data_IF_193238877004
#
_entry.id   IF_193238877004
#
_cell.length_a   1.000
_cell.length_b   1.000
_cell.length_c   1.000
_cell.angle_alpha   90.00
_cell.angle_beta   90.00
_cell.angle_gamma   90.00
#
_symmetry.space_group_name_H-M   'P 1'
#
loop_
_entity.id
_entity.type
_entity.pdbx_description
1 polymer ?
#
# COMPACT_ATOMS: atom_id res chain seq x y z
N UNK A 1 -28.17 40.11 -50.99
CA UNK A 1 -29.55 39.13 -50.82
C UNK A 1 -30.37 40.12 -50.20
N UNK A 2 -31.35 40.52 -50.37
CA UNK A 2 -32.42 41.76 -49.87
C UNK A 2 -33.11 40.88 -48.49
N UNK A 3 -33.12 41.94 -47.75
CA UNK A 3 -33.89 41.67 -46.22
C UNK A 3 -34.88 41.02 -46.28
N UNK A 4 -34.52 39.72 -45.78
CA UNK A 4 -35.63 38.80 -45.70
C UNK A 4 -36.05 38.80 -44.15
N UNK A 5 -37.11 39.90 -43.71
CA UNK A 5 -37.53 39.84 -42.35
C UNK A 5 -37.88 38.39 -41.58
N UNK A 6 -37.47 38.56 -40.63
CA UNK A 6 -37.89 37.17 -39.64
C UNK A 6 -39.06 36.70 -39.98
N UNK A 7 -40.09 37.67 -40.24
CA UNK A 7 -41.46 37.20 -40.44
C UNK A 7 -42.03 36.98 -41.67
N UNK A 8 -40.79 36.89 -42.73
CA UNK A 8 -41.57 36.66 -43.89
C UNK A 8 -40.77 35.05 -44.07
N UNK A 9 -39.90 34.21 -42.88
CA UNK A 9 -39.76 32.64 -43.01
C UNK A 9 -40.92 31.66 -43.14
N UNK A 10 -40.81 30.71 -43.74
CA UNK A 10 -41.51 29.51 -43.93
C UNK A 10 -41.95 29.64 -42.54
N UNK A 11 -43.12 28.61 -42.16
CA UNK A 11 -43.85 28.63 -41.01
C UNK A 11 -44.05 26.80 -40.68
N UNK A 12 -43.22 26.46 -40.25
CA UNK A 12 -43.35 25.16 -40.07
C UNK A 12 -44.41 24.50 -39.14
N UNK A 13 -45.58 23.83 -40.19
CA UNK A 13 -46.31 23.58 -39.35
C UNK A 13 -46.83 23.10 -38.05
N UNK A 14 -45.25 22.23 -37.75
CA UNK A 14 -44.95 21.89 -36.19
C UNK A 14 -44.32 22.84 -35.29
N UNK A 15 -43.98 24.02 -35.77
CA UNK A 15 -43.14 25.08 -35.00
C UNK A 15 -43.92 24.86 -33.30
N UNK A 16 -42.61 24.87 -32.29
CA UNK A 16 -43.48 24.84 -30.36
C UNK A 16 -42.34 26.08 -29.94
N UNK A 17 -42.85 26.84 -28.82
CA UNK A 17 -41.93 27.19 -28.42
C UNK A 17 -40.38 26.92 -28.05
N UNK A 18 -40.17 25.45 -28.50
CA UNK A 18 -38.78 25.05 -28.58
C UNK A 18 -37.95 24.86 -29.36
N UNK A 19 -38.59 25.70 -30.70
CA UNK A 19 -37.45 25.73 -32.11
C UNK A 19 -36.96 26.93 -32.13
N UNK A 20 -35.38 27.18 -32.10
CA UNK A 20 -35.55 28.43 -32.49
C UNK A 20 -34.52 28.51 -33.86
N UNK A 21 -34.61 29.88 -34.54
CA UNK A 21 -33.86 30.44 -35.97
C UNK A 21 -32.39 30.01 -35.77
N UNK A 22 -31.68 29.20 -36.39
CA UNK A 22 -30.41 30.03 -36.44
C UNK A 22 -29.91 29.93 -37.69
N UNK A 23 -28.90 31.15 -37.89
CA UNK A 23 -28.54 32.01 -38.97
C UNK A 23 -28.01 31.19 -39.96
N UNK A 24 -28.46 31.59 -41.16
CA UNK A 24 -27.31 31.16 -43.19
C UNK A 24 -26.62 30.28 -42.71
N UNK A 25 -26.71 29.02 -43.44
CA UNK A 25 -25.73 28.40 -43.51
C UNK A 25 -25.83 28.05 -45.54
N UNK A 26 -24.91 28.43 -46.23
CA UNK A 26 -25.22 28.27 -47.55
C UNK A 26 -25.95 29.13 -48.56
N UNK A 27 -26.44 30.41 -47.54
CA UNK A 27 -27.50 30.96 -48.40
C UNK A 27 -28.73 31.35 -48.16
N UNK A 28 -29.45 29.93 -47.22
CA UNK A 28 -30.56 29.58 -47.06
C UNK A 28 -30.99 29.64 -45.55
N UNK A 29 -32.24 29.80 -45.30
CA UNK A 29 -32.00 30.05 -43.53
C UNK A 29 -33.42 28.85 -43.19
N UNK A 30 -32.95 28.34 -42.39
CA UNK A 30 -33.28 26.81 -41.71
C UNK A 30 -34.07 27.05 -40.63
N UNK A 31 -34.97 26.61 -39.74
CA UNK A 31 -35.68 26.57 -38.50
C UNK A 31 -34.91 25.26 -38.10
N UNK A 32 -34.04 25.35 -36.37
CA UNK A 32 -33.88 23.93 -36.07
C UNK A 32 -34.59 23.70 -34.64
N UNK A 33 -35.16 22.60 -34.36
CA UNK A 33 -34.98 22.16 -33.27
C UNK A 33 -34.21 22.64 -32.09
N UNK A 34 -34.84 22.83 -30.64
CA UNK A 34 -33.89 23.20 -29.46
C UNK A 34 -33.22 21.77 -29.90
N UNK A 35 -33.12 20.77 -29.63
CA UNK A 35 -32.57 19.22 -30.03
C UNK A 35 -31.68 19.18 -30.88
N UNK A 36 -31.67 19.89 -32.19
CA UNK A 36 -30.98 19.51 -33.16
C UNK A 36 -29.85 20.68 -33.34
N UNK A 37 -29.93 21.85 -32.38
CA UNK A 37 -28.79 22.82 -32.11
C UNK A 37 -28.22 22.35 -31.08
N UNK A 38 -28.86 22.09 -30.13
CA UNK A 38 -28.47 20.88 -28.99
C UNK A 38 -27.49 20.05 -29.54
N UNK A 39 -27.40 18.90 -30.27
CA UNK A 39 -27.38 18.13 -31.23
C UNK A 39 -25.44 18.93 -31.59
N UNK A 40 -25.53 19.52 -32.13
CA UNK A 40 -24.24 20.22 -32.86
C UNK A 40 -23.80 21.35 -31.77
N UNK A 41 -23.68 21.19 -30.69
CA UNK A 41 -23.25 21.40 -29.75
C UNK A 41 -22.44 21.20 -28.96
N UNK A 42 -23.15 19.48 -28.57
CA UNK A 42 -22.84 18.77 -28.22
C UNK A 42 -21.39 17.78 -29.38
N UNK A 43 -22.01 17.71 -30.26
CA UNK A 43 -20.98 17.50 -31.44
C UNK A 43 -19.58 18.38 -31.72
N UNK A 44 -19.82 19.63 -31.07
CA UNK A 44 -18.24 20.56 -31.22
C UNK A 44 -17.65 20.65 -30.30
N UNK A 45 -18.48 20.83 -29.12
CA UNK A 45 -17.61 21.00 -27.37
C UNK A 45 -17.32 19.66 -26.85
N UNK A 46 -17.38 18.93 -26.88
CA UNK A 46 -17.33 17.75 -26.55
C UNK A 46 -18.38 16.28 -26.62
N UNK A 47 -17.48 15.32 -27.01
CA UNK A 47 -17.88 14.30 -27.81
C UNK A 47 -18.34 13.08 -26.63
N UNK A 48 -19.08 12.35 -26.85
CA UNK A 48 -20.01 11.11 -26.06
C UNK A 48 -19.22 10.16 -26.31
N UNK A 49 -18.88 9.12 -25.70
CA UNK A 49 -18.68 7.68 -26.02
C UNK A 49 -18.95 6.93 -25.00
N UNK A 50 -19.61 5.47 -24.77
CA UNK A 50 -19.44 4.87 -24.03
C UNK A 50 -18.35 3.92 -24.06
N UNK A 51 -17.20 4.08 -22.52
CA UNK A 51 -16.28 3.62 -22.58
C UNK A 51 -14.58 4.15 -23.37
N UNK A 52 -13.91 3.50 -23.30
CA UNK A 52 -12.65 4.33 -23.71
C UNK A 52 -12.56 4.58 -25.33
N UNK A 53 -12.63 6.02 -25.56
CA UNK A 53 -12.84 6.44 -26.92
C UNK A 53 -11.56 5.83 -27.83
N UNK A 54 -10.47 5.68 -27.48
CA UNK A 54 -8.89 5.10 -28.59
C UNK A 54 -9.30 4.02 -29.36
N UNK A 55 -9.26 4.00 -30.49
CA UNK A 55 -9.96 2.95 -31.25
C UNK A 55 -11.12 3.14 -31.95
N UNK A 56 -12.36 3.90 -31.34
CA UNK A 56 -13.46 4.15 -31.32
C UNK A 56 -13.97 5.51 -32.10
N UNK A 57 -13.20 6.88 -31.33
CA UNK A 57 -13.80 7.90 -31.54
C UNK A 57 -12.71 8.50 -32.60
N UNK A 58 -12.89 9.27 -33.39
CA UNK A 58 -12.08 9.94 -34.21
C UNK A 58 -11.74 11.57 -33.24
N UNK A 59 -10.83 12.42 -34.40
CA UNK A 59 -10.79 13.38 -32.76
C UNK A 59 -9.69 14.44 -33.09
N UNK A 60 -9.87 15.43 -33.27
CA UNK A 60 -9.10 16.69 -32.84
C UNK A 60 -8.47 17.17 -31.57
N UNK A 61 -7.19 17.27 -32.05
CA UNK A 61 -6.16 17.98 -30.99
C UNK A 61 -7.34 18.89 -30.14
N UNK A 62 -7.05 18.89 -28.55
CA UNK A 62 -7.62 19.06 -27.56
C UNK A 62 -9.21 19.42 -27.67
N UNK A 63 -9.61 18.36 -28.47
CA UNK A 63 -11.00 17.80 -28.37
C UNK A 63 -11.35 17.38 -27.13
N UNK A 64 -12.87 17.21 -26.38
CA UNK A 64 -12.44 16.32 -25.13
C UNK A 64 -13.81 15.64 -25.45
N UNK A 65 -14.12 14.54 -25.31
CA UNK A 65 -14.47 13.02 -25.18
C UNK A 65 -15.20 12.65 -23.84
N UNK A 66 -16.67 12.85 -23.38
CA UNK A 66 -17.11 12.23 -21.90
C UNK A 66 -17.28 10.83 -22.16
N UNK A 67 -16.68 9.96 -21.69
CA UNK A 67 -16.92 8.47 -21.34
C UNK A 67 -18.19 8.29 -20.16
N UNK A 68 -19.39 7.95 -20.78
CA UNK A 68 -20.48 7.70 -20.04
C UNK A 68 -20.64 6.43 -19.55
N UNK A 69 -19.46 5.47 -19.27
CA UNK A 69 -19.56 3.95 -18.90
C UNK A 69 -19.28 4.92 -17.61
N UNK A 70 -17.67 4.96 -17.59
CA UNK A 70 -16.87 5.06 -16.50
C UNK A 70 -17.14 6.66 -15.86
N UNK A 71 -17.60 7.71 -16.01
CA UNK A 71 -18.24 8.76 -15.87
C UNK A 71 -16.67 9.77 -16.24
N UNK A 72 -15.89 9.64 -16.98
CA UNK A 72 -14.57 9.66 -17.12
C UNK A 72 -14.13 11.18 -18.37
N UNK A 73 -13.29 12.19 -18.17
CA UNK A 73 -13.30 12.81 -19.15
C UNK A 73 -12.00 12.70 -20.03
N UNK A 74 -11.81 12.40 -21.37
CA UNK A 74 -10.89 12.56 -22.79
C UNK A 74 -10.31 13.80 -22.99
N UNK A 75 -8.86 13.80 -23.16
CA UNK A 75 -8.63 15.08 -24.14
C UNK A 75 -8.03 14.32 -25.43
N UNK A 76 -8.50 14.95 -26.66
CA UNK A 76 -7.14 14.38 -27.77
C UNK A 76 -6.29 15.10 -27.84
N UNK A 77 -5.24 14.14 -27.48
CA UNK A 77 -3.58 14.65 -27.93
C UNK A 77 -3.32 14.71 -29.29
N UNK A 78 -3.82 13.39 -29.85
CA UNK A 78 -3.34 13.58 -31.55
C UNK A 78 -4.29 13.48 -32.03
N UNK A 79 -4.78 14.17 -33.07
CA UNK A 79 -5.81 14.46 -34.67
C UNK A 79 -5.59 13.28 -34.87
N UNK A 80 -6.90 12.90 -35.63
CA UNK A 80 -7.24 11.62 -36.37
C UNK A 80 -8.45 10.78 -36.77
N UNK A 81 -8.38 9.56 -37.21
CA UNK A 81 -9.25 8.81 -37.39
C UNK A 81 -9.64 7.98 -36.48
N UNK A 82 -10.70 7.11 -36.36
CA UNK A 82 -10.60 6.61 -34.67
C UNK A 82 -9.82 5.59 -34.88
N UNK A 83 -8.80 5.35 -35.83
CA UNK A 83 -7.79 4.19 -35.52
C UNK A 83 -6.51 5.30 -35.07
N UNK A 84 -6.21 6.35 -35.59
CA UNK A 84 -5.30 7.20 -35.52
C UNK A 84 -5.25 8.27 -34.44
N UNK A 85 -6.66 8.84 -34.01
CA UNK A 85 -6.62 9.68 -32.75
C UNK A 85 -6.60 9.13 -31.37
N UNK A 86 -5.54 9.85 -30.89
CA UNK A 86 -5.39 9.67 -29.70
C UNK A 86 -6.08 10.24 -28.17
N UNK A 87 -6.58 9.61 -27.39
CA UNK A 87 -7.52 10.33 -26.58
C UNK A 87 -6.80 9.81 -25.33
N UNK A 88 -6.38 10.91 -24.27
CA UNK A 88 -5.58 10.84 -23.34
C UNK A 88 -6.71 10.87 -21.83
N UNK A 89 -6.62 10.37 -20.78
CA UNK A 89 -7.67 10.37 -19.58
C UNK A 89 -7.22 11.75 -18.60
N UNK A 90 -8.22 12.28 -18.13
CA UNK A 90 -8.19 13.08 -17.69
C UNK A 90 -8.48 13.08 -15.88
N UNK A 91 -7.45 12.85 -15.14
CA UNK A 91 -7.38 12.48 -13.78
C UNK A 91 -8.17 13.39 -12.66
N UNK A 92 -8.86 13.08 -12.42
CA UNK A 92 -9.68 14.07 -11.30
C UNK A 92 -9.26 14.60 -10.06
N UNK A 93 -9.53 15.34 -8.99
CA UNK A 93 -8.67 15.84 -8.06
C UNK A 93 -8.41 15.00 -7.26
N UNK A 94 -7.79 14.63 -6.27
CA UNK A 94 -7.37 13.73 -5.31
C UNK A 94 -7.70 14.32 -3.84
N UNK A 95 -7.56 13.28 -3.49
CA UNK A 95 -7.43 13.38 -1.50
C UNK A 95 -6.06 12.77 -1.26
N UNK A 96 -5.81 13.52 0.15
CA UNK A 96 -4.27 13.48 0.44
C UNK A 96 -4.24 11.93 0.42
N UNK A 97 -2.55 11.47 0.10
CA UNK A 97 -2.37 10.05 -0.08
C UNK A 97 -3.03 9.47 -1.03
N UNK A 98 -3.73 9.68 -1.83
CA UNK A 98 -4.10 8.78 -3.09
C UNK A 98 -3.37 9.09 -4.22
N UNK A 99 -3.27 8.01 -5.07
CA UNK A 99 -2.01 7.60 -6.11
C UNK A 99 -3.14 6.85 -7.10
N UNK A 100 -3.03 7.49 -8.18
CA UNK A 100 -3.67 6.69 -9.81
C UNK A 100 -3.43 5.46 -9.75
N UNK A 101 -4.51 4.10 -9.09
CA UNK A 101 -4.20 2.91 -9.24
C UNK A 101 -4.28 2.25 -10.99
N UNK A 102 -3.75 1.67 -11.54
CA UNK A 102 -4.20 0.99 -12.68
C UNK A 102 -5.36 0.03 -12.61
N UNK A 103 -6.11 0.28 -13.49
CA UNK A 103 -6.88 -0.81 -13.04
C UNK A 103 -7.92 -1.78 -14.46
N UNK A 104 -7.43 -2.85 -14.68
CA UNK A 104 -7.67 -3.65 -16.37
C UNK A 104 -8.73 -3.44 -16.66
N UNK A 105 -8.77 -3.16 -18.18
CA UNK A 105 -9.86 -2.54 -18.90
C UNK A 105 -10.55 -1.45 -18.30
N UNK A 106 -10.35 -0.43 -17.37
CA UNK A 106 -11.11 0.49 -17.16
C UNK A 106 -10.08 1.51 -17.01
N UNK A 107 -10.51 3.03 -16.64
CA UNK A 107 -9.93 3.95 -16.47
C UNK A 107 -9.16 3.60 -15.12
N UNK A 108 -7.81 4.51 -14.71
CA UNK A 108 -7.20 4.38 -13.44
C UNK A 108 -7.92 5.02 -12.32
N UNK A 109 -8.10 3.97 -10.98
CA UNK A 109 -8.86 4.32 -10.17
C UNK A 109 -7.81 5.41 -9.30
N UNK A 110 -8.34 6.22 -8.46
CA UNK A 110 -7.74 7.14 -7.34
C UNK A 110 -8.02 6.56 -5.96
N UNK A 111 -7.15 6.10 -5.44
CA UNK A 111 -6.98 5.07 -4.39
C UNK A 111 -6.09 5.24 -3.41
N UNK A 112 -5.62 5.28 -1.97
CA UNK A 112 -4.84 5.43 -1.05
C UNK A 112 -4.16 3.71 -0.89
N UNK A 113 -2.85 3.87 -0.63
CA UNK A 113 -2.31 2.58 -0.04
C UNK A 113 -2.86 2.08 1.31
N UNK A 114 -2.49 0.53 1.71
CA UNK A 114 -3.35 0.19 2.86
C UNK A 114 -2.05 -0.59 3.19
N UNK A 115 -1.63 -0.12 4.64
CA UNK A 115 -0.28 -0.78 5.06
C UNK A 115 -1.01 -2.52 5.44
N UNK A 116 -0.27 -3.26 4.87
CA UNK A 116 0.28 -4.19 5.29
C UNK A 116 0.70 -5.25 6.52
N UNK A 117 0.89 -6.18 6.52
CA UNK A 117 1.96 -6.65 7.73
C UNK A 117 3.68 -5.99 7.50
N UNK A 118 4.24 -5.09 8.86
CA UNK A 118 5.21 -4.56 9.17
C UNK A 118 5.60 -3.94 8.60
N UNK A 119 4.40 -2.86 7.72
CA UNK A 119 4.69 -1.72 7.09
C UNK A 119 3.66 -0.79 7.40
N UNK A 120 3.78 0.39 7.92
CA UNK A 120 3.07 1.80 8.07
C UNK A 120 2.75 2.52 6.58
N UNK A 121 1.85 3.19 6.82
CA UNK A 121 1.96 3.98 5.57
C UNK A 121 0.82 5.37 6.59
N UNK A 122 1.76 6.51 6.03
CA UNK A 122 1.09 7.79 6.39
C UNK A 122 0.70 8.71 5.32
N UNK A 123 -0.19 9.18 5.56
CA UNK A 123 -1.33 10.23 4.49
C UNK A 123 -0.64 11.36 4.66
N UNK A 124 -0.78 11.97 3.34
CA UNK A 124 -0.16 13.55 3.99
C UNK A 124 -0.63 14.44 2.28
N UNK A 125 -1.13 15.61 2.82
CA UNK A 125 -1.12 16.88 1.49
C UNK A 125 0.29 16.59 0.59
N UNK A 126 0.44 15.88 -0.65
CA UNK A 126 1.44 16.28 -1.46
C UNK A 126 2.43 14.87 -1.33
N UNK A 127 2.17 14.44 0.27
CA UNK A 127 3.43 12.94 0.43
C UNK A 127 2.80 11.76 1.16
N UNK A 128 3.51 10.40 0.58
CA UNK A 128 2.71 9.50 1.16
C UNK A 128 4.01 9.12 1.71
N UNK A 129 4.43 8.51 3.70
CA UNK A 129 4.95 8.03 3.92
C UNK A 129 5.31 6.83 4.39
N UNK A 130 6.39 5.88 3.72
CA UNK A 130 5.99 4.38 3.92
C UNK A 130 7.19 3.80 4.74
N UNK A 131 6.93 3.56 6.01
CA UNK A 131 8.15 3.27 6.65
C UNK A 131 8.10 1.43 7.10
N UNK A 132 9.04 0.51 7.59
CA UNK A 132 8.86 -0.74 7.95
C UNK A 132 8.26 -0.58 9.44
N UNK A 133 7.47 -1.40 9.97
CA UNK A 133 7.13 -1.23 11.35
C UNK A 133 7.33 -2.78 11.84
N UNK A 134 7.85 -3.66 11.19
CA UNK A 134 8.53 -4.77 12.00
C UNK A 134 10.00 -4.70 12.12
N UNK A 135 10.52 -5.23 12.70
CA UNK A 135 11.45 -6.05 13.44
C UNK A 135 12.12 -6.62 11.97
N UNK A 136 12.46 -6.21 10.86
CA UNK A 136 13.48 -6.90 10.19
C UNK A 136 14.59 -7.00 10.40
N UNK A 137 15.17 -6.76 11.27
CA UNK A 137 16.40 -7.05 11.93
C UNK A 137 16.61 -7.65 13.44
N UNK A 138 17.02 -8.04 13.20
CA UNK A 138 17.98 -8.86 14.75
C UNK A 138 18.23 -7.71 15.70
N UNK A 139 17.21 -7.33 16.77
CA UNK A 139 17.15 -6.28 17.36
C UNK A 139 18.53 -6.13 18.40
N UNK A 140 19.20 -5.44 18.94
CA UNK A 140 19.95 -5.78 20.50
C UNK A 140 19.57 -4.89 21.44
N UNK A 141 19.35 -5.60 22.52
CA UNK A 141 19.10 -4.95 23.85
C UNK A 141 20.05 -4.83 24.88
N UNK A 142 20.57 -3.56 25.36
CA UNK A 142 21.79 -3.52 26.32
C UNK A 142 20.94 -3.59 27.58
N UNK A 143 21.31 -4.78 28.63
CA UNK A 143 20.88 -5.07 29.67
C UNK A 143 21.40 -4.72 30.70
N UNK A 144 20.82 -3.66 31.97
CA UNK A 144 21.94 -2.70 33.03
C UNK A 144 20.53 -3.02 33.97
N UNK A 145 19.96 -4.18 33.95
CA UNK A 145 19.18 -4.64 35.38
C UNK A 145 19.79 -5.86 35.47
N UNK A 146 18.93 -6.26 36.63
CA UNK A 146 19.35 -7.65 37.25
C UNK A 146 17.98 -9.14 36.53
N UNK A 147 17.13 -8.40 35.44
CA UNK A 147 15.98 -8.98 35.30
C UNK A 147 15.45 -8.69 33.81
N UNK A 148 15.37 -9.18 32.73
CA UNK A 148 14.74 -8.80 31.41
C UNK A 148 14.00 -10.13 30.96
N UNK A 149 12.76 -9.35 30.83
CA UNK A 149 11.91 -10.38 30.05
C UNK A 149 12.67 -10.56 28.39
N UNK A 150 12.50 -11.62 27.89
CA UNK A 150 13.45 -11.48 26.42
C UNK A 150 12.09 -11.48 25.45
N UNK A 151 11.95 -10.50 24.30
CA UNK A 151 11.21 -11.08 22.78
C UNK A 151 11.80 -11.46 22.09
N UNK A 152 11.01 -12.63 21.02
CA UNK A 152 11.89 -13.36 20.24
C UNK A 152 12.67 -12.39 18.97
N UNK A 153 13.61 -12.81 18.56
CA UNK A 153 14.34 -12.09 17.28
C UNK A 153 14.85 -11.23 17.72
N UNK A 154 15.51 -11.48 19.03
CA UNK A 154 15.93 -10.50 19.75
C UNK A 154 17.32 -11.01 20.35
N UNK A 155 18.65 -9.75 20.46
CA UNK A 155 19.84 -10.22 21.27
C UNK A 155 19.90 -8.94 22.57
N UNK A 156 20.23 -9.90 23.45
CA UNK A 156 20.74 -9.09 24.93
C UNK A 156 22.37 -9.20 24.95
N UNK A 157 22.69 -7.80 24.98
CA UNK A 157 24.02 -7.55 25.74
C UNK A 157 24.18 -7.35 27.58
N UNK A 158 24.60 -8.37 27.71
CA UNK A 158 24.11 -8.41 29.26
C UNK A 158 24.94 -7.60 30.13
N UNK A 159 24.86 -6.70 31.29
CA UNK A 159 25.86 -5.78 31.62
C UNK A 159 25.63 -4.80 33.15
N UNK A 160 25.67 -6.13 34.07
CA UNK A 160 25.29 -6.42 35.12
C UNK A 160 26.78 -6.41 35.90
N UNK A 161 27.06 -5.86 37.83
CA UNK A 161 27.65 -6.82 37.75
C UNK A 161 27.10 -7.78 39.06
N UNK A 162 25.53 -8.01 39.28
CA UNK A 162 25.49 -9.53 40.10
C UNK A 162 24.42 -9.46 38.65
N UNK A 163 23.85 -11.31 39.08
CA UNK A 163 23.77 -12.36 38.09
C UNK A 163 22.71 -11.76 37.58
N UNK A 164 22.36 -11.57 36.38
CA UNK A 164 20.81 -11.20 35.27
C UNK A 164 19.85 -12.57 34.92
N UNK A 165 18.55 -12.36 35.35
CA UNK A 165 17.94 -13.60 35.28
C UNK A 165 17.35 -13.12 33.76
N UNK A 166 17.65 -13.38 32.47
CA UNK A 166 16.82 -13.76 31.56
C UNK A 166 15.27 -14.45 31.11
N UNK A 167 14.37 -14.04 31.19
CA UNK A 167 13.44 -15.31 31.04
C UNK A 167 12.99 -14.93 29.35
N UNK A 168 12.61 -16.39 29.34
CA UNK A 168 11.96 -16.74 28.04
C UNK A 168 10.90 -16.00 26.98
N UNK A 169 10.84 -16.01 25.86
CA UNK A 169 9.37 -15.59 25.75
C UNK A 169 8.27 -16.59 26.08
N UNK A 170 7.20 -15.96 26.65
CA UNK A 170 5.60 -16.90 26.63
C UNK A 170 5.16 -17.33 25.10
N UNK A 171 5.41 -16.17 23.92
CA UNK A 171 4.86 -16.98 22.60
C UNK A 171 6.22 -16.55 22.00
N UNK A 172 6.27 -17.89 21.05
CA UNK A 172 7.13 -17.75 19.83
C UNK A 172 6.92 -18.64 18.70
N UNK A 173 7.11 -18.72 17.23
CA UNK A 173 7.48 -19.28 16.49
C UNK A 173 8.48 -20.08 16.11
N UNK A 174 8.00 -21.08 14.87
CA UNK A 174 9.19 -22.30 14.44
C UNK A 174 10.27 -20.82 14.16
N UNK A 175 11.98 -21.62 13.95
CA UNK A 175 12.12 -19.88 13.34
C UNK A 175 12.91 -18.89 14.21
N UNK A 176 11.81 -18.18 15.36
CA UNK A 176 12.30 -17.31 15.64
C UNK A 176 13.54 -17.59 16.92
N UNK A 177 14.30 -16.40 16.99
CA UNK A 177 16.32 -16.49 17.02
C UNK A 177 16.22 -15.66 18.70
N UNK A 178 16.84 -16.26 19.67
CA UNK A 178 17.67 -14.94 20.49
C UNK A 178 19.14 -15.63 20.82
N UNK A 179 20.03 -14.37 20.69
CA UNK A 179 21.39 -14.23 21.14
C UNK A 179 21.31 -13.53 22.33
N UNK A 180 22.89 -14.16 23.15
CA UNK A 180 23.05 -13.50 24.41
C UNK A 180 24.34 -13.67 24.40
N UNK A 181 24.87 -12.19 24.59
CA UNK A 181 26.32 -11.92 25.08
C UNK A 181 26.72 -11.48 26.65
N UNK A 182 27.45 -12.29 26.76
CA UNK A 182 28.11 -11.62 28.36
C UNK A 182 28.82 -10.78 28.65
N UNK A 183 28.47 -9.82 29.34
CA UNK A 183 29.43 -8.39 29.43
C UNK A 183 29.36 -8.24 30.63
N UNK A 184 29.13 -8.11 31.64
CA UNK A 184 29.11 -7.45 33.42
C UNK A 184 29.55 -8.83 33.77
N UNK A 185 29.98 -8.61 34.77
CA UNK A 185 30.68 -9.54 35.70
C UNK A 185 29.87 -10.55 36.51
N UNK A 186 28.27 -10.09 36.76
CA UNK A 186 27.48 -10.91 37.19
C UNK A 186 27.28 -12.17 36.36
N UNK A 187 27.67 -12.11 35.42
CA UNK A 187 26.99 -13.38 34.51
C UNK A 187 25.45 -13.30 33.93
N UNK A 188 25.21 -14.20 33.55
CA UNK A 188 23.72 -14.17 33.39
C UNK A 188 22.86 -15.86 33.22
N UNK A 189 21.65 -15.92 33.72
CA UNK A 189 20.93 -17.02 33.26
C UNK A 189 19.77 -17.27 32.72
N UNK A 190 19.29 -18.25 32.07
CA UNK A 190 17.85 -18.52 32.00
C UNK A 190 16.86 -18.63 32.52
N UNK A 191 16.07 -17.88 32.44
CA UNK A 191 14.70 -18.83 32.84
C UNK A 191 14.09 -19.41 32.06
N UNK A 192 13.22 -20.41 32.35
CA UNK A 192 12.01 -20.75 31.50
C UNK A 192 10.69 -20.93 31.95
N UNK A 193 9.72 -20.64 31.46
CA UNK A 193 8.70 -20.49 31.57
C UNK A 193 7.60 -22.21 31.58
N UNK A 194 6.93 -22.38 31.75
CA UNK A 194 6.28 -23.56 32.20
C UNK A 194 6.29 -24.12 30.62
N UNK A 195 6.48 -25.39 30.48
CA UNK A 195 6.21 -26.17 29.43
C UNK A 195 7.52 -26.02 28.14
N UNK A 196 8.14 -25.08 28.79
CA UNK A 196 9.58 -24.81 28.00
C UNK A 196 10.69 -25.35 27.95
N UNK A 197 11.87 -25.74 27.30
CA UNK A 197 12.84 -26.56 27.17
C UNK A 197 13.71 -25.85 26.56
N UNK A 198 15.59 -25.96 26.98
CA UNK A 198 16.15 -25.74 25.97
C UNK A 198 17.14 -27.00 25.55
N UNK A 199 17.52 -27.18 24.36
CA UNK A 199 18.52 -28.20 23.67
C UNK A 199 20.05 -27.44 23.43
N UNK A 200 20.73 -28.23 24.18
CA UNK A 200 22.08 -27.76 23.93
C UNK A 200 22.95 -29.28 23.87
N UNK A 201 23.56 -29.15 22.50
CA UNK A 201 24.11 -30.33 22.01
C UNK A 201 23.27 -31.79 22.04
N UNK A 202 23.90 -32.22 23.21
CA UNK A 202 23.40 -33.86 23.74
C UNK A 202 22.96 -33.67 24.82
N UNK A 203 22.55 -33.07 25.98
CA UNK A 203 22.17 -32.05 26.58
C UNK A 203 20.61 -31.47 26.59
N UNK A 204 19.74 -31.21 27.51
CA UNK A 204 18.39 -30.30 27.95
C UNK A 204 18.11 -30.08 29.11
N UNK A 205 17.78 -28.62 29.58
CA UNK A 205 17.51 -28.10 31.01
C UNK A 205 16.05 -28.86 30.94
N UNK A 206 15.89 -28.61 32.82
CA UNK A 206 14.17 -29.77 33.01
C UNK A 206 13.37 -28.40 32.17
N UNK A 207 12.15 -29.58 31.73
CA UNK A 207 11.02 -28.86 31.23
C UNK A 207 10.29 -28.05 32.33
N UNK A 208 10.06 -26.82 31.83
CA UNK A 208 9.36 -25.87 32.54
C UNK A 208 10.75 -24.89 33.66
N UNK A 209 9.59 -24.26 35.16
CA UNK A 209 10.22 -23.27 35.60
C UNK A 209 11.32 -23.82 36.41
N UNK A 210 11.41 -25.66 36.08
CA UNK A 210 12.36 -25.78 36.94
C UNK A 210 13.64 -25.50 36.16
N UNK A 211 13.60 -25.54 34.64
CA UNK A 211 14.95 -25.56 34.15
C UNK A 211 15.70 -24.41 33.74
N UNK A 212 17.04 -24.44 33.72
CA UNK A 212 17.79 -22.90 33.63
C UNK A 212 18.99 -23.45 32.66
N UNK A 213 19.36 -21.84 31.87
CA UNK A 213 20.34 -22.36 31.12
C UNK A 213 21.33 -21.20 31.76
N UNK A 214 22.76 -21.32 32.55
CA UNK A 214 23.98 -20.26 33.13
C UNK A 214 25.05 -20.36 32.37
N UNK A 215 25.43 -18.81 32.62
CA UNK A 215 26.76 -18.92 32.18
C UNK A 215 27.57 -19.12 32.88
N UNK A 216 29.31 -19.98 33.24
CA UNK A 216 29.83 -20.15 33.93
C UNK A 216 30.95 -18.88 34.23
N UNK A 217 31.14 -18.43 32.89
CA UNK A 217 32.08 -16.85 32.69
C UNK A 217 31.28 -15.75 32.66
N UNK A 218 31.48 -14.76 32.78
CA UNK A 218 30.96 -13.22 32.53
C UNK A 218 30.69 -13.16 30.99
N UNK A 219 31.70 -13.50 29.89
CA UNK A 219 31.98 -13.23 28.65
C UNK A 219 31.33 -14.67 28.03
N UNK A 220 30.50 -15.85 28.33
CA UNK A 220 29.77 -16.95 27.88
C UNK A 220 28.64 -15.81 27.19
N UNK A 221 28.37 -16.56 25.77
CA UNK A 221 27.22 -16.31 24.69
C UNK A 221 27.05 -17.28 23.74
N UNK A 222 25.46 -17.09 23.83
CA UNK A 222 25.00 -18.14 22.96
C UNK A 222 23.49 -17.91 21.99
N UNK A 223 23.64 -18.64 21.29
CA UNK A 223 22.58 -18.97 20.39
C UNK A 223 21.62 -19.69 19.70
N UNK A 224 20.41 -19.16 20.09
CA UNK A 224 19.21 -20.53 20.20
C UNK A 224 18.05 -19.98 18.99
N UNK A 225 17.46 -20.91 18.63
CA UNK A 225 16.15 -20.89 17.19
C UNK A 225 15.33 -21.93 18.01
N UNK A 226 14.19 -21.39 17.71
CA UNK A 226 13.19 -22.23 18.48
C UNK A 226 12.72 -23.32 17.59
N UNK A 227 12.69 -24.31 18.04
CA UNK A 227 12.31 -25.72 17.06
C UNK A 227 11.14 -26.15 17.61
N UNK A 228 10.42 -25.32 18.31
CA UNK A 228 9.09 -25.92 18.36
C UNK A 228 8.01 -24.94 18.75
N UNK A 229 7.18 -24.11 18.67
CA UNK A 229 6.68 -23.18 19.17
C UNK A 229 6.44 -23.00 20.89
N UNK A 230 6.36 -21.97 20.69
CA UNK A 230 6.29 -21.60 22.55
C UNK A 230 7.61 -22.62 23.40
N UNK A 231 7.52 -23.79 22.95
CA UNK A 231 7.97 -24.87 24.14
C UNK A 231 9.61 -25.36 23.69
N UNK A 232 10.00 -25.07 22.95
CA UNK A 232 11.49 -25.95 22.61
C UNK A 232 12.42 -24.71 21.89
N UNK A 233 13.50 -24.74 22.42
CA UNK A 233 14.67 -23.71 21.67
C UNK A 233 15.91 -24.57 22.12
N UNK A 234 16.69 -24.49 20.63
CA UNK A 234 17.79 -25.55 20.26
C UNK A 234 18.67 -24.72 20.45
N UNK A 235 19.72 -25.19 20.52
CA UNK A 235 21.46 -24.35 20.52
C UNK A 235 21.41 -24.28 19.25
N UNK A 236 21.69 -23.34 18.22
CA UNK A 236 22.16 -23.11 16.85
C UNK A 236 23.24 -23.36 16.49
N UNK A 237 24.32 -22.56 17.42
CA UNK A 237 25.80 -22.73 17.71
C UNK A 237 26.36 -23.07 19.05
N UNK A 238 27.12 -23.75 18.62
CA UNK A 238 27.89 -23.53 20.45
C UNK A 238 28.07 -22.62 21.50
N UNK A 239 28.05 -23.00 22.66
CA UNK A 239 28.42 -21.45 23.66
C UNK A 239 30.03 -21.16 23.48
N UNK A 240 30.39 -20.32 23.55
CA UNK A 240 31.70 -20.15 23.48
C UNK A 240 32.29 -20.31 24.49
N UNK A 241 32.44 -20.76 25.33
CA UNK A 241 32.36 -21.02 26.77
C UNK A 241 31.64 -22.58 27.49
N UNK A 242 31.83 -23.00 28.44
CA UNK A 242 31.06 -24.16 29.09
C UNK A 242 29.81 -23.28 29.98
N UNK A 243 28.86 -23.93 29.75
CA UNK A 243 27.09 -23.28 30.74
C UNK A 243 26.53 -24.50 31.43
N UNK A 244 26.01 -23.92 32.56
CA UNK A 244 25.52 -24.58 33.23
C UNK A 244 24.20 -25.25 33.03
N UNK A 245 23.73 -26.12 32.75
CA UNK A 245 22.76 -26.88 31.93
C UNK A 245 21.69 -27.76 32.97
N UNK A 246 20.70 -27.00 33.68
CA UNK A 246 19.74 -27.58 34.92
C UNK A 246 18.26 -27.81 34.17
#
# INVERSE_FOLDING_TARGET
MANEKFTQLPSVAAATANDIICAVQGGISSQETLQQVMNLFQANIVLHFAGNPNGNVAGTTYQLCWDTTHTALYVCTTSGSTVTAVWTYVLGTMTNGQLAIGSTGNAPTLSTLTAGTNISIVNASGSITISATGSGGFTWTHVTGTTQTMASNNGYIVDNSGLVTLTLPATSTLGDEIQVIGRGSGGWTIAQLAGQQIIVGSSSTTIGVGGSLSSTNRRDSFYIVCTNANTEWTMATGPQGILTVV
#
